data_IF_469038828542
#
_entry.id   IF_469038828542
#
_cell.length_a   1.000
_cell.length_b   1.000
_cell.length_c   1.000
_cell.angle_alpha   90.00
_cell.angle_beta   90.00
_cell.angle_gamma   90.00
#
_symmetry.space_group_name_H-M   'P 1'
#
loop_
_entity.id
_entity.type
_entity.pdbx_description
1 polymer ?
#
# COMPACT_ATOMS: atom_id res chain seq x y z
N UNK A 1 15.80 -19.67 71.15
CA UNK A 1 15.74 -20.44 70.14
C UNK A 1 14.85 -21.44 70.21
N UNK A 2 13.37 -21.13 69.70
CA UNK A 2 11.93 -21.72 70.38
C UNK A 2 11.94 -22.64 68.51
N UNK A 3 12.29 -24.02 69.20
CA UNK A 3 12.03 -25.38 68.17
C UNK A 3 10.90 -25.08 67.28
N UNK A 4 10.79 -25.39 66.01
CA UNK A 4 9.43 -25.51 65.14
C UNK A 4 8.53 -26.64 64.82
N UNK A 5 7.78 -26.97 65.91
CA UNK A 5 6.93 -27.95 65.62
C UNK A 5 6.77 -28.60 64.35
N UNK A 6 6.84 -29.90 64.32
CA UNK A 6 6.75 -30.81 63.20
C UNK A 6 5.42 -30.42 62.57
N UNK A 7 5.53 -30.19 60.94
CA UNK A 7 4.03 -30.06 60.33
C UNK A 7 3.35 -30.71 60.21
N UNK A 8 2.02 -30.76 60.77
CA UNK A 8 0.66 -31.10 60.93
C UNK A 8 0.43 -32.37 59.90
N UNK A 9 -0.27 -32.91 59.92
CA UNK A 9 -0.55 -34.14 58.92
C UNK A 9 -1.64 -33.29 58.07
N UNK A 10 -0.96 -33.32 56.53
CA UNK A 10 -2.08 -32.48 55.47
C UNK A 10 -3.44 -33.14 55.46
N UNK A 11 -4.46 -32.79 55.89
CA UNK A 11 -6.20 -33.03 55.46
C UNK A 11 -6.55 -33.02 54.29
N UNK A 12 -6.37 -34.26 53.52
CA UNK A 12 -6.83 -34.91 52.40
C UNK A 12 -8.19 -33.91 52.25
N UNK A 13 -9.36 -34.57 52.89
CA UNK A 13 -10.61 -33.51 52.59
C UNK A 13 -10.63 -32.17 52.46
N UNK A 14 -9.77 -31.64 53.43
CA UNK A 14 -9.62 -30.30 52.84
C UNK A 14 -9.10 -29.91 51.68
N UNK A 15 -7.70 -30.48 51.21
CA UNK A 15 -7.16 -30.28 50.01
C UNK A 15 -8.14 -30.73 48.89
N UNK A 16 -8.94 -31.51 48.66
CA UNK A 16 -9.85 -31.56 47.89
C UNK A 16 -10.76 -31.22 47.49
N UNK A 17 -11.32 -30.14 48.74
CA UNK A 17 -12.36 -28.86 48.46
C UNK A 17 -11.98 -27.39 47.87
N UNK A 18 -10.52 -27.63 48.20
CA UNK A 18 -9.83 -26.11 48.08
C UNK A 18 -9.29 -26.75 46.46
N UNK A 19 -9.20 -27.97 45.68
CA UNK A 19 -9.15 -27.76 44.53
C UNK A 19 -10.23 -27.82 43.68
N UNK A 20 -11.42 -28.63 44.49
CA UNK A 20 -12.87 -28.33 43.52
C UNK A 20 -13.56 -26.79 43.15
N UNK A 21 -12.97 -25.73 44.55
CA UNK A 21 -13.25 -24.60 44.45
C UNK A 21 -12.32 -23.88 43.43
N UNK A 22 -11.33 -24.35 43.53
CA UNK A 22 -10.14 -23.62 42.25
C UNK A 22 -10.13 -23.79 40.97
N UNK A 23 -11.07 -25.14 40.33
CA UNK A 23 -11.39 -25.48 39.39
C UNK A 23 -12.71 -25.40 39.20
N UNK A 24 -13.23 -24.62 40.38
CA UNK A 24 -14.77 -24.51 39.66
C UNK A 24 -14.61 -22.70 39.31
N UNK A 25 -13.47 -21.42 40.10
CA UNK A 25 -12.94 -20.36 39.66
C UNK A 25 -12.67 -20.33 38.39
N UNK A 26 -11.39 -20.70 37.94
CA UNK A 26 -10.97 -21.18 36.61
C UNK A 26 -11.74 -21.86 35.59
N UNK A 27 -12.85 -22.61 35.78
CA UNK A 27 -13.84 -22.49 34.40
C UNK A 27 -15.14 -21.30 34.78
N UNK A 28 -14.97 -20.91 35.69
CA UNK A 28 -16.00 -19.72 36.04
C UNK A 28 -15.59 -18.41 35.24
N UNK A 29 -14.59 -18.23 35.06
CA UNK A 29 -13.11 -17.15 34.59
C UNK A 29 -12.59 -17.43 33.08
N UNK A 30 -12.61 -18.89 32.92
CA UNK A 30 -11.95 -19.42 31.22
C UNK A 30 -13.15 -18.50 30.21
N UNK A 31 -12.72 -17.12 29.46
CA UNK A 31 -13.11 -16.76 28.51
C UNK A 31 -12.62 -17.52 27.10
N UNK A 32 -13.45 -18.30 26.33
CA UNK A 32 -13.03 -18.88 25.48
C UNK A 32 -12.85 -18.21 24.30
N UNK A 33 -11.84 -17.30 23.78
CA UNK A 33 -11.84 -16.30 22.81
C UNK A 33 -12.11 -17.33 21.39
N UNK A 34 -12.69 -17.67 20.47
CA UNK A 34 -13.56 -17.97 19.65
C UNK A 34 -12.88 -17.14 18.07
N UNK A 35 -12.77 -15.85 18.59
CA UNK A 35 -12.80 -15.23 17.28
C UNK A 35 -11.29 -14.02 17.97
N UNK A 36 -10.05 -14.37 16.96
CA UNK A 36 -8.67 -13.86 17.20
C UNK A 36 -8.64 -12.86 15.79
N UNK A 37 -8.87 -11.56 15.85
CA UNK A 37 -8.70 -11.18 14.95
C UNK A 37 -7.46 -9.43 15.56
N UNK A 38 -6.69 -9.45 14.85
CA UNK A 38 -5.86 -8.45 15.33
C UNK A 38 -5.70 -6.95 15.37
N UNK A 39 -7.16 -6.86 14.39
CA UNK A 39 -7.67 -5.25 14.80
C UNK A 39 -9.38 -5.59 14.87
N UNK A 40 -9.67 -4.89 15.87
CA UNK A 40 -11.46 -4.90 15.93
C UNK A 40 -12.94 -4.78 15.08
N UNK A 41 -11.45 -3.91 14.73
CA UNK A 41 -12.27 -2.78 13.17
C UNK A 41 -12.07 -3.37 12.20
N UNK A 42 -11.50 -4.47 11.50
CA UNK A 42 -10.88 -5.04 10.31
C UNK A 42 -10.93 -6.66 10.47
N UNK A 43 -11.56 -7.23 10.02
CA UNK A 43 -11.58 -8.74 9.48
C UNK A 43 -10.85 -9.04 8.49
N UNK A 44 -9.70 -9.23 8.63
CA UNK A 44 -8.50 -10.11 7.64
C UNK A 44 -8.45 -11.42 7.72
N UNK A 45 -9.43 -11.86 6.33
CA UNK A 45 -9.07 -13.30 6.38
C UNK A 45 -7.31 -13.76 6.40
N UNK A 46 -7.90 -14.26 7.09
CA UNK A 46 -5.67 -14.48 7.17
C UNK A 46 -5.55 -15.49 5.89
N UNK A 47 -6.29 -16.15 5.83
CA UNK A 47 -6.64 -17.61 4.95
C UNK A 47 -6.96 -17.32 3.48
N UNK A 48 -5.56 -17.08 2.90
CA UNK A 48 -6.14 -17.02 1.04
C UNK A 48 -6.91 -17.86 0.98
N UNK A 49 -7.20 -18.07 -0.42
CA UNK A 49 -8.23 -18.59 -0.70
C UNK A 49 -7.05 -19.78 -1.74
N UNK A 50 -7.62 -20.98 -1.97
CA UNK A 50 -7.30 -22.09 -2.51
C UNK A 50 -6.52 -21.37 -4.18
N UNK A 51 -5.01 -22.56 -4.25
CA UNK A 51 -4.40 -21.62 -5.41
C UNK A 51 -4.87 -21.94 -6.87
N UNK A 52 -5.84 -22.85 -6.67
CA UNK A 52 -6.74 -23.56 -8.15
C UNK A 52 -8.15 -22.44 -7.92
N UNK A 53 -8.48 -22.33 -6.52
CA UNK A 53 -9.73 -21.47 -7.08
C UNK A 53 -9.75 -19.85 -7.35
N UNK A 54 -10.66 -20.06 -8.64
CA UNK A 54 -10.52 -19.05 -9.66
C UNK A 54 -11.38 -17.47 -8.73
N UNK A 55 -10.40 -16.64 -8.62
CA UNK A 55 -10.86 -15.75 -7.60
C UNK A 55 -12.25 -15.15 -8.38
N UNK A 56 -13.16 -14.84 -7.14
CA UNK A 56 -14.13 -14.48 -7.73
C UNK A 56 -14.26 -12.90 -7.24
N UNK A 57 -13.63 -12.02 -8.56
CA UNK A 57 -13.68 -10.59 -8.76
C UNK A 57 -15.09 -10.09 -7.94
N UNK A 58 -15.25 -10.10 -6.48
CA UNK A 58 -15.88 -8.67 -5.53
C UNK A 58 -16.29 -7.57 -6.69
N UNK A 59 -16.39 -7.12 -5.80
CA UNK A 59 -17.05 -5.49 -6.42
C UNK A 59 -16.34 -4.83 -6.17
N UNK A 60 -15.22 -3.96 -6.37
CA UNK A 60 -14.23 -3.43 -6.29
C UNK A 60 -14.98 -2.26 -5.22
N UNK A 61 -14.02 -2.24 -4.14
CA UNK A 61 -14.68 -1.32 -3.01
C UNK A 61 -14.69 0.39 -3.76
N UNK A 62 -15.93 0.98 -3.86
CA UNK A 62 -15.88 1.86 -4.58
C UNK A 62 -14.79 3.53 -3.82
N UNK A 63 -15.09 3.05 -2.26
CA UNK A 63 -14.46 3.84 -1.51
C UNK A 63 -12.51 4.00 -1.77
N UNK A 64 -12.16 2.77 -2.33
CA UNK A 64 -10.87 2.74 -2.53
C UNK A 64 -10.40 3.26 -3.99
N UNK A 65 -11.32 3.13 -4.88
CA UNK A 65 -11.61 3.23 -6.42
C UNK A 65 -11.30 5.06 -6.24
N UNK A 66 -12.14 5.43 -5.90
CA UNK A 66 -12.42 7.27 -5.71
C UNK A 66 -10.96 7.46 -4.79
N UNK A 67 -10.13 7.08 -3.62
CA UNK A 67 -8.85 7.14 -3.30
C UNK A 67 -7.90 7.39 -4.61
N UNK A 68 -8.08 6.23 -4.85
CA UNK A 68 -7.27 5.91 -6.26
C UNK A 68 -7.14 7.00 -7.14
N UNK A 69 -8.29 7.20 -8.18
CA UNK A 69 -8.65 7.87 -8.57
C UNK A 69 -8.46 10.05 -7.98
N UNK A 70 -8.94 9.85 -7.19
CA UNK A 70 -8.23 11.48 -6.53
C UNK A 70 -6.55 11.66 -6.13
N UNK A 71 -5.89 10.21 -5.91
CA UNK A 71 -4.75 10.34 -5.67
C UNK A 71 -3.53 10.83 -7.07
N UNK A 72 -4.09 10.18 -8.31
CA UNK A 72 -4.10 10.46 -9.63
C UNK A 72 -4.39 11.64 -10.29
N UNK A 73 -5.09 12.42 -10.06
CA UNK A 73 -5.44 13.90 -10.50
C UNK A 73 -3.86 14.35 -10.33
N UNK A 74 -3.85 15.47 -11.17
CA UNK A 74 -2.95 16.34 -11.27
C UNK A 74 -3.38 17.36 -10.36
N UNK A 75 -2.28 18.21 -9.75
CA UNK A 75 -2.34 19.06 -8.23
C UNK A 75 -3.17 19.61 -8.26
N UNK A 76 -3.47 21.19 -10.02
CA UNK A 76 -4.37 21.63 -10.25
C UNK A 76 -5.59 21.69 -10.72
N UNK A 77 -5.93 20.39 -10.18
CA UNK A 77 -7.51 19.69 -9.92
C UNK A 77 -7.60 19.03 -8.46
N UNK A 78 -6.96 18.74 -8.20
CA UNK A 78 -6.83 18.70 -6.21
C UNK A 78 -6.73 19.66 -5.67
N UNK A 79 -6.34 21.15 -5.79
CA UNK A 79 -6.04 21.95 -4.94
C UNK A 79 -5.88 23.20 -5.33
N UNK A 80 -7.11 24.05 -4.79
CA UNK A 80 -7.32 25.53 -5.57
C UNK A 80 -5.99 26.20 -5.60
N UNK A 81 -4.94 26.05 -4.89
CA UNK A 81 -3.34 27.18 -4.70
C UNK A 81 -2.26 25.14 -4.49
N UNK A 82 -0.75 26.07 -5.46
CA UNK A 82 0.34 25.12 -5.20
C UNK A 82 0.30 24.94 -3.22
N UNK A 83 0.62 23.81 -3.47
CA UNK A 83 0.83 22.98 -1.52
C UNK A 83 2.30 23.69 -1.53
N UNK A 84 3.02 23.53 -1.96
CA UNK A 84 4.79 23.49 -2.31
C UNK A 84 4.95 24.12 -3.20
N UNK A 85 6.62 24.77 -2.85
CA UNK A 85 7.14 25.47 -3.99
C UNK A 85 7.54 25.32 -5.17
N UNK A 86 7.76 23.34 -5.33
CA UNK A 86 7.91 22.84 -6.65
C UNK A 86 6.68 22.78 -7.48
N UNK A 87 5.32 23.16 -6.57
CA UNK A 87 4.30 22.83 -7.79
C UNK A 87 3.94 24.23 -8.20
N UNK A 88 4.23 25.95 -7.47
CA UNK A 88 4.46 26.69 -7.84
C UNK A 88 4.80 26.75 -9.65
N UNK A 89 6.02 26.34 -9.66
CA UNK A 89 6.56 25.98 -11.26
C UNK A 89 5.79 25.21 -12.06
N UNK A 90 5.01 25.69 -13.29
CA UNK A 90 3.93 25.31 -13.88
C UNK A 90 2.45 24.86 -13.70
N UNK A 91 2.28 25.38 -12.30
CA UNK A 91 0.58 25.97 -11.84
C UNK A 91 -0.31 26.34 -12.71
N UNK A 92 0.26 27.48 -13.16
CA UNK A 92 -0.26 28.30 -14.68
C UNK A 92 0.51 27.94 -15.90
N UNK A 93 -0.10 26.65 -16.65
CA UNK A 93 0.80 25.71 -17.85
C UNK A 93 0.13 26.73 -18.66
N UNK A 94 -1.13 27.29 -19.03
CA UNK A 94 -2.21 27.83 -20.30
C UNK A 94 -1.29 29.39 -20.14
N UNK A 95 -0.90 29.26 -21.72
CA UNK A 95 -0.24 30.63 -22.04
C UNK A 95 -1.30 32.03 -21.90
N UNK A 96 -0.79 33.22 -21.62
CA UNK A 96 -1.45 33.92 -21.82
C UNK A 96 -2.18 34.30 -23.02
N UNK A 97 -1.37 34.47 -23.90
CA UNK A 97 -1.63 34.75 -25.23
C UNK A 97 -2.03 32.97 -26.31
N UNK A 98 -3.05 33.23 -27.00
CA UNK A 98 -3.51 32.35 -27.84
C UNK A 98 -2.14 31.80 -29.35
N UNK A 99 -1.15 30.50 -28.70
CA UNK A 99 -0.15 31.13 -29.74
C UNK A 99 -1.06 29.61 -30.84
N UNK A 100 -1.09 30.34 -31.75
CA UNK A 100 -1.28 28.75 -33.14
C UNK A 100 0.20 28.66 -33.24
N UNK A 101 0.60 27.79 -33.18
CA UNK A 101 1.55 26.50 -33.35
C UNK A 101 2.10 26.45 -34.73
N UNK A 102 0.45 26.09 -35.23
CA UNK A 102 0.23 25.42 -37.11
C UNK A 102 0.98 26.75 -37.83
N UNK A 103 0.92 27.93 -37.57
CA UNK A 103 1.29 29.22 -38.53
C UNK A 103 3.14 28.88 -38.81
N UNK A 104 3.32 28.53 -39.74
CA UNK A 104 4.40 28.79 -40.69
C UNK A 104 4.89 29.76 -40.69
N UNK A 105 4.63 30.79 -40.61
CA UNK A 105 4.85 32.10 -40.82
C UNK A 105 6.02 32.65 -39.21
N UNK A 106 5.36 31.98 -38.50
CA UNK A 106 6.17 32.68 -37.17
C UNK A 106 6.41 31.11 -36.12
N UNK A 107 6.10 29.91 -36.86
CA UNK A 107 6.86 28.68 -36.37
C UNK A 107 7.86 28.15 -37.00
N UNK A 108 9.30 28.38 -36.75
CA UNK A 108 10.48 27.84 -37.72
C UNK A 108 11.23 26.92 -36.91
N UNK A 109 10.19 25.83 -36.56
CA UNK A 109 10.87 24.22 -36.10
C UNK A 109 11.58 23.65 -36.99
N UNK A 110 12.96 23.54 -36.31
CA UNK A 110 13.71 22.44 -36.65
C UNK A 110 13.07 21.33 -37.10
N UNK A 111 13.12 20.94 -38.67
CA UNK A 111 12.36 19.52 -39.21
C UNK A 111 13.98 18.91 -39.79
N UNK A 112 13.66 17.90 -39.21
CA UNK A 112 14.47 16.65 -40.15
C UNK A 112 14.15 16.16 -41.71
N UNK A 113 15.45 17.01 -42.39
CA UNK A 113 14.88 16.92 -43.89
C UNK A 113 15.47 15.04 -44.05
N UNK A 114 14.71 14.65 -45.49
CA UNK A 114 15.33 12.95 -45.80
C UNK A 114 16.61 12.88 -45.88
N UNK A 115 17.67 13.96 -45.90
CA UNK A 115 19.37 14.03 -45.97
C UNK A 115 19.84 13.29 -44.86
N UNK A 116 19.46 14.30 -43.46
CA UNK A 116 19.53 14.46 -42.32
C UNK A 116 19.02 13.34 -41.79
N UNK A 117 17.93 12.54 -42.09
CA UNK A 117 17.21 11.25 -41.54
C UNK A 117 18.26 10.14 -41.94
N UNK A 118 18.69 10.43 -43.55
CA UNK A 118 19.51 9.13 -43.79
C UNK A 118 20.94 9.33 -43.15
N UNK A 119 21.55 10.26 -43.04
CA UNK A 119 22.69 10.54 -42.16
C UNK A 119 22.92 9.99 -40.75
N UNK A 120 21.82 10.32 -40.18
CA UNK A 120 21.48 9.57 -38.51
C UNK A 120 21.40 8.36 -38.88
N UNK A 121 20.86 7.95 -39.77
CA UNK A 121 21.02 5.81 -39.76
C UNK A 121 22.20 5.57 -40.01
N UNK A 122 22.74 6.13 -41.04
CA UNK A 122 24.32 5.43 -41.49
C UNK A 122 25.60 5.99 -40.55
N UNK A 123 24.96 7.13 -39.66
CA UNK A 123 26.24 7.31 -38.50
C UNK A 123 25.79 5.88 -37.05
N UNK A 124 24.31 5.69 -37.06
CA UNK A 124 24.10 4.55 -36.10
C UNK A 124 25.09 3.43 -36.36
N UNK A 125 24.16 3.01 -37.56
CA UNK A 125 24.60 1.59 -38.31
C UNK A 125 26.78 1.68 -38.26
N UNK A 126 27.39 2.59 -38.16
CA UNK A 126 28.93 2.86 -38.60
C UNK A 126 29.00 2.39 -37.08
N UNK A 127 28.71 3.04 -36.06
CA UNK A 127 28.72 3.33 -34.61
C UNK A 127 28.26 1.41 -34.00
N UNK A 128 27.54 0.69 -34.40
CA UNK A 128 27.42 -0.41 -34.20
C UNK A 128 28.30 -1.60 -34.90
N UNK A 129 28.54 -1.52 -35.83
CA UNK A 129 29.88 -1.85 -36.55
C UNK A 129 31.39 -1.90 -35.93
N UNK A 130 31.28 -0.72 -35.23
CA UNK A 130 32.77 -0.30 -34.12
C UNK A 130 32.95 -1.02 -32.97
N UNK A 131 31.70 -1.17 -32.43
CA UNK A 131 31.39 -1.54 -31.11
C UNK A 131 31.63 -3.29 -31.35
N UNK A 132 30.92 -3.95 -32.24
CA UNK A 132 31.05 -5.59 -32.54
C UNK A 132 32.65 -5.80 -33.20
N UNK A 133 33.78 -5.31 -32.50
CA UNK A 133 35.10 -5.97 -33.11
C UNK A 133 35.75 -5.33 -32.00
#
# INVERSE_FOLDING_TARGET
MAGKQPPEPKNMVHQNAILCETVGKENRYQKLYTNYSINPFKEFYVIAGKPNQKEEEGEADNHFLQVIKRANQEPVKKYKQPQTEAQEVGWITKPLLQTDRGDTRLNFFRQNSPITKFMDKAWLEKEQQSMGN
#
